data_IF_383346876252
#
_entry.id   IF_383346876252
#
_cell.length_a   1.000
_cell.length_b   1.000
_cell.length_c   1.000
_cell.angle_alpha   90.00
_cell.angle_beta   90.00
_cell.angle_gamma   90.00
#
_symmetry.space_group_name_H-M   'P 1'
#
loop_
_entity.id
_entity.type
_entity.pdbx_description
1 polymer ?
#
# COMPACT_ATOMS: atom_id res chain seq x y z
N UNK A 1 10.69 -17.02 -8.43
CA UNK A 1 10.47 -17.30 -6.74
C UNK A 1 9.68 -15.89 -6.55
N UNK A 2 8.07 -16.09 -5.92
CA UNK A 2 7.24 -15.28 -5.57
C UNK A 2 7.96 -14.68 -4.13
N UNK A 3 8.55 -13.67 -4.48
CA UNK A 3 8.82 -13.06 -3.21
C UNK A 3 7.29 -12.61 -2.72
N UNK A 4 6.64 -13.20 -1.33
CA UNK A 4 5.66 -13.17 -0.96
C UNK A 4 5.99 -11.84 0.15
N UNK A 5 6.27 -10.91 -0.77
CA UNK A 5 5.92 -9.50 0.62
C UNK A 5 4.99 -9.75 1.46
N UNK A 6 5.19 -10.11 2.64
CA UNK A 6 3.87 -9.79 3.65
C UNK A 6 2.85 -8.54 3.47
N UNK A 7 1.36 -8.93 3.13
CA UNK A 7 1.03 -7.61 3.04
C UNK A 7 0.82 -7.11 4.34
N UNK A 8 1.23 -5.87 4.09
CA UNK A 8 1.09 -4.84 4.93
C UNK A 8 -0.18 -4.22 5.74
N UNK A 9 -0.25 -4.82 7.01
CA UNK A 9 -1.94 -4.45 7.46
C UNK A 9 -1.82 -2.89 7.82
N UNK A 10 -2.98 -2.62 7.78
CA UNK A 10 -3.57 -1.39 7.67
C UNK A 10 -4.79 -1.35 8.63
N UNK A 11 -3.84 -0.35 9.80
CA UNK A 11 -4.72 -0.23 11.29
C UNK A 11 -4.92 1.18 11.89
N UNK A 12 -5.77 1.01 12.64
CA UNK A 12 -6.79 2.46 13.81
C UNK A 12 -5.93 2.36 15.13
N UNK A 13 -5.93 2.91 16.10
CA UNK A 13 -6.09 2.99 17.33
C UNK A 13 -7.33 3.24 17.82
N UNK A 14 -7.57 2.21 18.55
CA UNK A 14 -9.09 2.77 19.32
C UNK A 14 -9.01 3.93 20.23
N UNK A 15 -7.53 4.44 20.92
CA UNK A 15 -7.90 5.40 21.73
C UNK A 15 -7.82 6.70 21.29
N UNK A 16 -6.62 6.72 19.89
CA UNK A 16 -6.25 8.17 19.60
C UNK A 16 -6.72 8.49 18.39
N UNK A 17 -7.48 7.10 17.18
CA UNK A 17 -7.92 7.06 16.23
C UNK A 17 -6.71 7.06 14.86
N UNK A 18 -5.66 7.28 15.66
CA UNK A 18 -4.55 7.41 14.84
C UNK A 18 -4.37 6.26 13.66
N UNK A 19 -4.12 6.77 12.21
CA UNK A 19 -4.02 5.30 11.10
C UNK A 19 -2.45 5.02 11.21
N UNK A 20 -1.82 3.91 11.18
CA UNK A 20 -0.49 3.17 10.72
C UNK A 20 -0.54 1.79 9.98
N UNK A 21 0.41 1.55 9.35
CA UNK A 21 0.70 0.14 8.79
C UNK A 21 1.48 -0.25 9.37
N UNK A 22 1.14 -1.67 9.90
CA UNK A 22 1.89 -2.86 10.71
C UNK A 22 2.67 -4.13 9.54
N UNK A 23 3.29 -4.52 9.46
CA UNK A 23 3.79 -5.83 8.53
C UNK A 23 2.66 -6.85 9.06
N UNK A 24 2.43 -7.18 10.26
CA UNK A 24 1.29 -8.28 10.35
C UNK A 24 -0.35 -8.34 11.20
N UNK A 25 -1.19 -8.84 10.90
CA UNK A 25 -2.46 -8.62 11.81
C UNK A 25 -1.99 -8.55 13.21
N UNK A 26 -2.65 -7.21 13.89
CA UNK A 26 -2.46 -7.17 15.30
C UNK A 26 -2.66 -8.23 16.32
N UNK A 27 -3.35 -9.11 15.95
CA UNK A 27 -3.79 -10.16 16.87
C UNK A 27 -2.15 -11.65 16.49
N UNK A 28 -1.98 -11.25 15.44
CA UNK A 28 -0.73 -12.67 15.05
C UNK A 28 0.93 -11.67 15.46
N UNK A 29 0.79 -10.67 16.64
CA UNK A 29 1.66 -10.43 17.45
C UNK A 29 1.81 -11.06 18.69
N UNK A 30 3.24 -11.54 18.98
CA UNK A 30 3.26 -12.64 20.17
C UNK A 30 2.95 -10.96 21.56
N UNK A 31 3.76 -10.35 21.17
CA UNK A 31 3.61 -9.08 21.99
C UNK A 31 2.87 -7.74 21.32
N UNK A 32 1.62 -7.27 21.66
CA UNK A 32 1.01 -6.66 20.86
C UNK A 32 1.65 -5.27 20.33
N UNK A 33 1.26 -4.76 19.53
CA UNK A 33 1.99 -3.47 18.60
C UNK A 33 2.01 -2.36 19.52
N UNK A 34 2.54 -1.51 19.63
CA UNK A 34 2.15 -0.51 20.01
C UNK A 34 2.09 0.35 19.05
N UNK A 35 0.65 1.87 19.27
CA UNK A 35 0.58 2.64 18.35
C UNK A 35 1.72 3.72 18.43
N UNK A 36 1.80 4.00 17.24
CA UNK A 36 3.09 4.96 16.70
C UNK A 36 2.65 6.44 17.28
N UNK A 37 1.79 6.80 17.25
CA UNK A 37 1.49 8.49 18.52
C UNK A 37 0.94 8.33 19.87
N UNK A 38 0.40 7.30 19.90
CA UNK A 38 -0.25 7.43 21.94
C UNK A 38 0.81 6.51 22.64
N UNK A 39 1.76 5.40 21.95
CA UNK A 39 2.64 4.75 22.79
C UNK A 39 1.84 3.72 23.14
N UNK A 40 0.13 3.38 23.43
CA UNK A 40 -0.31 2.22 24.26
C UNK A 40 0.16 1.42 23.29
N UNK A 41 0.32 -0.05 24.05
CA UNK A 41 0.25 -1.29 23.45
C UNK A 41 -1.14 -2.37 23.29
N UNK A 42 -1.49 -2.40 22.29
CA UNK A 42 -2.90 -3.48 22.04
C UNK A 42 -4.13 -2.73 22.08
N UNK A 43 -3.64 -1.57 21.47
CA UNK A 43 -5.49 -0.35 20.56
C UNK A 43 -4.70 -0.42 19.25
N UNK A 44 -4.29 -1.65 18.99
CA UNK A 44 -4.41 -1.54 17.32
C UNK A 44 -5.27 -2.16 16.52
N UNK A 45 -6.45 -1.81 15.83
CA UNK A 45 -7.40 -2.89 15.37
C UNK A 45 -7.24 -2.50 13.77
N UNK A 46 -7.65 -3.33 12.77
CA UNK A 46 -7.34 -3.35 11.61
C UNK A 46 -8.00 -2.49 10.99
N UNK A 47 -8.01 -1.52 10.36
CA UNK A 47 -8.63 -0.12 10.11
C UNK A 47 -9.54 -0.95 8.27
N UNK A 48 -10.51 -1.75 8.33
CA UNK A 48 -11.42 -2.52 7.28
C UNK A 48 -11.80 -2.37 6.25
N UNK A 49 -11.93 -0.43 6.81
CA UNK A 49 -12.13 0.43 5.38
C UNK A 49 -10.77 0.64 4.55
N UNK A 50 -9.33 0.88 4.99
CA UNK A 50 -8.08 0.74 4.74
C UNK A 50 -7.84 -0.31 3.90
N UNK A 51 -7.77 -1.62 4.69
CA UNK A 51 -7.24 -2.79 4.24
C UNK A 51 -7.94 -3.38 2.98
N UNK A 52 -9.57 -3.20 2.98
CA UNK A 52 -10.07 -3.75 1.73
C UNK A 52 -9.70 -3.33 0.53
N UNK A 53 -8.97 -2.24 0.43
CA UNK A 53 -9.37 -1.32 -0.85
C UNK A 53 -8.15 -1.87 -1.99
N UNK A 54 -8.67 -1.80 -3.08
CA UNK A 54 -7.87 -2.96 -4.16
C UNK A 54 -6.50 -1.89 -4.82
N UNK A 55 -6.99 -0.51 -4.74
CA UNK A 55 -5.95 0.01 -5.19
C UNK A 55 -4.50 0.19 -4.43
N UNK A 56 -4.43 -0.22 -3.16
CA UNK A 56 -3.10 -0.27 -2.61
C UNK A 56 -2.49 -1.77 -2.60
N UNK A 57 -2.76 -2.91 -3.26
CA UNK A 57 -2.78 -3.96 -4.07
C UNK A 57 -1.75 -4.35 -5.32
N UNK A 58 -2.31 -2.87 -5.65
CA UNK A 58 -1.72 -3.28 -7.39
C UNK A 58 -0.65 -2.09 -7.64
N UNK A 59 0.28 -2.56 -7.09
CA UNK A 59 1.71 -1.84 -7.34
C UNK A 59 2.09 -2.05 -8.69
N UNK A 60 1.90 -1.38 -9.67
CA UNK A 60 2.55 -1.84 -10.45
C UNK A 60 4.17 -1.80 -10.93
N UNK A 61 4.50 -2.94 -11.75
CA UNK A 61 6.09 -3.02 -11.69
C UNK A 61 6.63 -2.83 -13.28
N UNK A 62 5.23 -2.20 -13.91
CA UNK A 62 6.08 -1.71 -15.53
C UNK A 62 6.88 -0.72 -15.25
N UNK A 63 7.88 -0.55 -16.55
CA UNK A 63 8.93 0.45 -16.04
C UNK A 63 8.25 1.71 -16.61
N UNK A 64 7.03 2.40 -16.13
CA UNK A 64 6.11 3.22 -16.88
C UNK A 64 6.32 4.35 -15.99
N UNK A 65 7.20 5.65 -16.47
CA UNK A 65 7.35 6.90 -15.73
C UNK A 65 6.33 6.91 -14.52
N UNK A 66 7.42 7.83 -13.16
CA UNK A 66 6.54 7.66 -11.88
C UNK A 66 6.52 6.31 -11.23
N UNK A 67 7.82 6.15 -10.35
CA UNK A 67 8.23 5.16 -9.44
C UNK A 67 7.41 5.72 -8.30
N UNK A 68 7.20 5.10 -7.17
CA UNK A 68 6.25 3.65 -7.41
C UNK A 68 4.58 3.98 -7.40
N UNK A 69 4.51 3.56 -9.12
CA UNK A 69 2.67 3.95 -9.10
C UNK A 69 2.13 2.73 -9.37
N UNK A 70 0.67 2.78 -9.56
CA UNK A 70 -0.24 1.54 -9.90
C UNK A 70 -0.70 1.41 -10.66
N UNK A 71 -0.92 0.08 -11.34
CA UNK A 71 -1.63 -0.48 -12.72
C UNK A 71 -2.94 0.47 -12.89
N UNK A 72 -2.82 1.04 -14.26
CA UNK A 72 -3.81 1.96 -14.89
C UNK A 72 -3.55 2.81 -14.00
N UNK A 73 -2.17 3.45 -13.81
CA UNK A 73 -2.08 4.72 -13.31
C UNK A 73 -2.07 5.45 -15.09
N UNK A 74 -2.08 6.72 -15.06
CA UNK A 74 -1.78 7.89 -16.28
C UNK A 74 -0.51 7.20 -16.99
N UNK A 75 0.77 7.01 -16.17
CA UNK A 75 1.79 6.56 -17.16
C UNK A 75 2.34 5.20 -16.80
N UNK A 76 0.75 4.45 -16.37
CA UNK A 76 1.30 2.99 -16.40
C UNK A 76 1.37 1.92 -17.68
N UNK A 77 1.93 1.33 -18.45
CA UNK A 77 2.29 0.92 -19.31
C UNK A 77 1.09 -0.50 -19.62
N UNK A 78 0.60 -0.74 -18.33
CA UNK A 78 -0.51 -1.59 -18.18
C UNK A 78 -2.24 -0.67 -18.29
N UNK A 79 -2.02 0.50 -18.48
CA UNK A 79 -3.37 1.63 -18.51
C UNK A 79 -3.75 1.43 -20.34
N UNK A 80 -5.03 0.73 -20.21
CA UNK A 80 -5.58 0.59 -21.77
C UNK A 80 -5.63 2.35 -22.36
N UNK A 81 -5.99 3.38 -21.61
CA UNK A 81 -5.41 4.72 -22.24
C UNK A 81 -4.03 4.96 -21.83
N UNK A 82 -3.12 4.81 -21.94
CA UNK A 82 -1.87 4.55 -22.16
C UNK A 82 -1.06 5.76 -23.49
N UNK A 83 -0.83 6.60 -22.95
CA UNK A 83 -0.53 8.04 -24.75
C UNK A 83 0.62 7.44 -25.20
N UNK A 84 0.59 6.17 -25.80
CA UNK A 84 1.41 5.95 -26.67
C UNK A 84 2.45 6.80 -27.49
N UNK A 85 1.86 7.88 -28.37
CA UNK A 85 2.42 8.55 -29.34
C UNK A 85 3.10 10.06 -27.96
N UNK A 86 2.74 10.17 -26.94
CA UNK A 86 3.39 10.98 -26.56
C UNK A 86 4.83 10.80 -25.99
N UNK A 87 5.17 9.46 -25.33
CA UNK A 87 6.56 8.90 -24.76
C UNK A 87 7.20 8.57 -26.00
N UNK A 88 7.32 8.51 -27.49
CA UNK A 88 7.98 8.46 -28.46
C UNK A 88 8.80 10.06 -28.80
N UNK A 89 8.59 10.63 -27.39
CA UNK A 89 9.12 12.13 -27.48
C UNK A 89 10.64 11.93 -26.85
N UNK A 90 10.76 10.79 -25.74
CA UNK A 90 12.31 10.71 -24.81
C UNK A 90 13.41 9.78 -25.75
N UNK A 91 13.48 9.13 -26.51
CA UNK A 91 14.35 8.42 -27.73
C UNK A 91 14.71 9.12 -28.62
N UNK A 92 14.35 10.73 -28.90
CA UNK A 92 15.00 11.05 -30.20
C UNK A 92 15.89 12.22 -29.24
#
# INVERSE_FOLDING_TARGET
MLVYLPTRRHCRCRVCGARQVKPKHPDEYVRGPRCRNCARVGTLRIDKWADSKPWRRHVCRCDGYHFPHREGSLWCYENPDYPVELDRRMFA
#
